data_IF_006345263167
#
_entry.id   IF_006345263167
#
_cell.length_a   1.000
_cell.length_b   1.000
_cell.length_c   1.000
_cell.angle_alpha   90.00
_cell.angle_beta   90.00
_cell.angle_gamma   90.00
#
_symmetry.space_group_name_H-M   'P 1'
#
loop_
_entity.id
_entity.type
_entity.pdbx_description
1 polymer ?
#
# COMPACT_ATOMS: atom_id res chain seq x y z
N UNK A 1 4.23 44.56 24.52
CA UNK A 1 4.03 43.36 24.13
C UNK A 1 4.67 42.88 23.19
N UNK A 2 4.80 41.40 22.70
CA UNK A 2 5.54 40.26 21.88
C UNK A 2 6.33 39.24 22.55
N UNK A 3 6.52 38.83 23.33
CA UNK A 3 6.62 37.67 23.72
C UNK A 3 6.71 36.39 23.60
N UNK A 4 5.08 36.75 23.08
CA UNK A 4 4.22 34.90 22.76
C UNK A 4 4.49 34.57 21.45
N UNK A 5 4.70 35.31 20.76
CA UNK A 5 4.96 34.71 19.27
C UNK A 5 6.59 33.53 18.68
N UNK A 6 7.05 33.41 19.83
CA UNK A 6 8.10 32.10 19.56
C UNK A 6 7.79 30.69 20.00
N UNK A 7 6.39 30.65 20.37
CA UNK A 7 6.07 29.20 20.73
C UNK A 7 5.02 28.34 19.52
N UNK A 8 4.76 28.96 18.32
CA UNK A 8 4.15 28.41 17.36
C UNK A 8 4.73 27.63 16.33
N UNK A 9 6.08 28.23 16.25
CA UNK A 9 6.78 27.21 15.24
C UNK A 9 7.46 25.74 15.24
N UNK A 10 6.92 25.21 16.35
CA UNK A 10 7.83 24.05 16.71
C UNK A 10 7.23 22.50 15.85
N UNK A 11 5.61 22.91 15.58
CA UNK A 11 4.55 22.25 15.22
C UNK A 11 5.11 21.41 13.34
N UNK A 12 6.06 22.14 12.39
CA UNK A 12 5.60 21.72 11.31
C UNK A 12 6.82 20.58 10.80
N UNK A 13 7.33 19.46 12.06
CA UNK A 13 8.21 18.75 11.56
C UNK A 13 7.66 17.36 11.79
N UNK A 14 6.53 17.43 12.25
CA UNK A 14 5.98 15.76 11.86
C UNK A 14 5.81 15.35 9.93
N UNK A 15 6.71 15.59 9.80
CA UNK A 15 6.72 14.72 8.43
C UNK A 15 6.78 13.46 8.64
N UNK A 16 5.84 12.62 9.04
CA UNK A 16 6.17 11.28 8.80
C UNK A 16 6.06 10.53 7.54
N UNK A 17 7.69 10.16 7.20
CA UNK A 17 8.20 9.34 6.13
C UNK A 17 7.24 8.08 6.44
N UNK A 18 6.83 8.09 5.79
CA UNK A 18 5.92 6.32 5.64
C UNK A 18 6.74 6.44 4.39
N UNK A 19 7.62 5.46 3.85
CA UNK A 19 8.43 5.23 2.96
C UNK A 19 6.93 3.95 2.49
N UNK A 20 6.44 4.97 1.16
CA UNK A 20 5.22 4.55 0.65
C UNK A 20 5.67 2.98 -0.04
N UNK A 21 5.02 2.06 -0.20
CA UNK A 21 5.27 0.76 -0.67
C UNK A 21 4.91 0.42 -1.80
N UNK A 22 5.62 0.84 -3.23
CA UNK A 22 5.13 1.14 -4.19
C UNK A 22 5.32 -0.46 -4.73
N UNK A 23 4.11 -0.84 -5.42
CA UNK A 23 3.93 -2.09 -6.34
C UNK A 23 3.10 -2.04 -7.46
N UNK A 24 3.39 -2.43 -8.77
CA UNK A 24 3.22 -2.65 -10.00
C UNK A 24 1.95 -3.73 -9.85
N UNK A 25 0.72 -2.56 -10.55
CA UNK A 25 -0.42 -3.75 -10.53
C UNK A 25 0.32 -4.72 -11.96
N UNK A 26 -0.16 -6.26 -11.47
CA UNK A 26 0.02 -7.16 -12.63
C UNK A 26 -1.28 -7.06 -13.19
N UNK A 27 -2.39 -7.24 -12.17
CA UNK A 27 -3.99 -8.02 -12.55
C UNK A 27 -5.08 -7.32 -12.05
N UNK A 28 -5.82 -6.65 -12.05
CA UNK A 28 -7.30 -5.71 -11.42
C UNK A 28 -8.64 -7.31 -11.30
N UNK A 29 -9.36 -7.13 -10.63
CA UNK A 29 -10.63 -8.30 -10.10
C UNK A 29 -11.57 -7.30 -9.54
N UNK A 30 -12.90 -7.17 -10.04
CA UNK A 30 -13.98 -6.92 -9.23
C UNK A 30 -14.67 -8.52 -8.17
N UNK A 31 -14.72 -8.74 -7.01
CA UNK A 31 -15.69 -10.12 -6.51
C UNK A 31 -16.26 -9.26 -5.43
N UNK A 32 -17.94 -9.29 -5.77
CA UNK A 32 -18.80 -9.10 -5.06
C UNK A 32 -18.95 -7.89 -4.55
N UNK A 33 -18.72 -6.75 -5.72
CA UNK A 33 -18.62 -5.40 -5.37
C UNK A 33 -17.36 -4.75 -4.93
N UNK A 34 -16.42 -5.53 -4.44
CA UNK A 34 -15.16 -5.07 -3.95
C UNK A 34 -13.97 -5.25 -5.20
N UNK A 35 -13.15 -4.51 -5.02
CA UNK A 35 -12.09 -3.79 -5.65
C UNK A 35 -10.76 -4.25 -5.44
N UNK A 36 -10.42 -5.38 -6.16
CA UNK A 36 -8.77 -5.89 -5.85
C UNK A 36 -7.54 -5.25 -6.62
N UNK A 37 -6.39 -4.93 -6.78
CA UNK A 37 -5.06 -4.71 -7.60
C UNK A 37 -4.46 -6.35 -7.26
N UNK A 38 -3.98 -6.85 -8.04
CA UNK A 38 -3.13 -7.99 -7.82
C UNK A 38 -1.78 -7.80 -7.95
N UNK A 39 -0.43 -7.77 -7.08
CA UNK A 39 0.91 -8.21 -7.48
C UNK A 39 1.64 -8.87 -6.90
N UNK A 40 2.82 -9.28 -7.50
CA UNK A 40 3.68 -9.57 -7.63
C UNK A 40 4.41 -9.75 -6.33
N UNK A 41 4.41 -10.43 -5.24
CA UNK A 41 4.87 -10.27 -3.88
C UNK A 41 6.10 -9.76 -4.07
N UNK A 42 6.92 -9.00 -3.61
CA UNK A 42 8.67 -8.94 -3.71
C UNK A 42 8.97 -9.39 -2.22
N UNK A 43 9.66 -10.10 -2.56
CA UNK A 43 10.70 -11.31 -1.47
C UNK A 43 11.35 -10.36 -0.68
N UNK A 44 10.95 -9.13 -0.25
CA UNK A 44 12.20 -8.23 0.63
C UNK A 44 11.35 -8.10 1.69
N UNK A 45 11.80 -9.08 3.10
CA UNK A 45 11.58 -8.90 4.41
C UNK A 45 10.72 -8.41 5.09
N UNK A 46 10.01 -9.38 5.88
CA UNK A 46 9.46 -9.66 6.91
C UNK A 46 7.98 -9.30 6.48
N UNK A 47 7.18 -10.50 5.81
CA UNK A 47 5.87 -10.95 5.73
C UNK A 47 5.08 -10.78 7.08
N UNK A 48 4.22 -9.38 7.71
CA UNK A 48 3.46 -9.50 8.86
C UNK A 48 2.26 -10.62 8.21
N UNK A 49 2.03 -11.80 8.58
CA UNK A 49 1.33 -12.82 8.25
C UNK A 49 -0.42 -12.51 8.31
N UNK A 50 -0.66 -11.55 7.50
CA UNK A 50 -2.41 -10.37 7.87
C UNK A 50 -3.17 -11.32 6.58
N UNK A 51 -2.39 -12.01 5.35
CA UNK A 51 -2.73 -13.02 4.20
C UNK A 51 -2.66 -14.04 4.17
N UNK A 52 -3.76 -14.32 5.20
CA UNK A 52 -4.27 -16.17 4.39
C UNK A 52 -3.63 -16.85 4.57
N UNK A 53 -3.39 -17.87 5.81
CA UNK A 53 -3.28 -19.19 5.91
C UNK A 53 -2.33 -20.23 4.49
N UNK A 54 -1.41 -20.83 4.27
CA UNK A 54 -0.93 -21.63 3.76
C UNK A 54 0.64 -22.31 4.34
N UNK A 55 0.55 -22.50 5.48
CA UNK A 55 1.65 -23.21 5.87
C UNK A 55 1.93 -24.44 4.84
N UNK A 56 3.38 -24.63 4.47
CA UNK A 56 4.35 -25.90 3.71
C UNK A 56 4.25 -24.70 2.43
N UNK A 57 5.31 -25.03 1.73
CA UNK A 57 5.91 -25.00 0.24
C UNK A 57 6.33 -23.25 -0.24
N UNK A 58 7.45 -23.14 -0.38
CA UNK A 58 8.13 -22.50 -1.39
C UNK A 58 7.06 -22.64 -2.49
N UNK A 59 6.53 -21.89 -2.90
CA UNK A 59 5.62 -21.52 -4.81
C UNK A 59 6.82 -20.28 -5.09
N UNK A 60 7.18 -20.26 -5.67
CA UNK A 60 8.02 -19.24 -6.53
C UNK A 60 6.51 -18.16 -7.18
N UNK A 61 5.37 -18.23 -6.77
CA UNK A 61 4.13 -17.93 -7.80
C UNK A 61 2.77 -17.55 -6.26
N UNK A 62 3.67 -16.78 -5.24
CA UNK A 62 2.60 -15.74 -4.54
C UNK A 62 2.43 -14.67 -5.19
N UNK A 63 1.30 -14.28 -5.56
CA UNK A 63 0.54 -13.05 -5.74
C UNK A 63 -0.20 -12.53 -4.17
N UNK A 64 0.15 -11.25 -4.12
CA UNK A 64 -0.31 -10.51 -3.31
C UNK A 64 -1.26 -9.41 -3.86
N UNK A 65 -2.58 -9.26 -3.18
CA UNK A 65 -3.58 -8.42 -3.63
C UNK A 65 -3.95 -7.86 -2.49
N UNK A 66 -4.46 -6.28 -3.19
CA UNK A 66 -4.60 -5.23 -2.03
C UNK A 66 -6.17 -4.34 -2.34
N UNK A 67 -6.90 -4.84 -1.66
CA UNK A 67 -8.50 -4.13 -1.79
C UNK A 67 -8.39 -2.61 -1.76
N UNK A 68 -8.96 -2.28 -2.80
CA UNK A 68 -9.05 -0.48 -3.02
C UNK A 68 -10.61 0.24 -3.40
N UNK A 69 -10.94 1.02 -3.63
CA UNK A 69 -11.61 1.93 -3.31
C UNK A 69 -12.02 1.64 -5.33
N UNK A 70 -13.56 2.07 -5.84
CA UNK A 70 -13.71 2.03 -6.99
C UNK A 70 -13.45 3.22 -7.71
N UNK A 71 -12.66 4.24 -7.10
CA UNK A 71 -12.19 5.45 -7.74
C UNK A 71 -10.94 4.84 -7.83
N UNK A 72 -10.46 4.81 -6.84
CA UNK A 72 -8.93 4.09 -7.20
C UNK A 72 -8.54 2.94 -8.05
N UNK A 73 -9.80 2.04 -7.61
CA UNK A 73 -9.30 1.12 -9.17
C UNK A 73 -9.60 1.63 -10.35
N UNK A 74 -10.64 2.67 -10.71
CA UNK A 74 -11.00 3.50 -12.07
C UNK A 74 -9.78 4.09 -12.56
N UNK A 75 -8.82 4.94 -11.43
CA UNK A 75 -7.87 5.49 -11.82
C UNK A 75 -6.13 5.14 -12.17
N UNK A 76 -6.51 3.55 -12.13
CA UNK A 76 -4.90 2.82 -12.65
C UNK A 76 -5.26 1.63 -13.81
N UNK A 77 -4.66 1.53 -14.12
CA UNK A 77 -4.50 0.05 -14.89
C UNK A 77 -3.30 -0.41 -14.98
N UNK A 78 -3.35 -1.87 -15.51
CA UNK A 78 -2.88 -3.05 -15.40
C UNK A 78 -1.49 -2.29 -16.27
N UNK A 79 -0.05 -2.73 -15.44
CA UNK A 79 1.44 -1.93 -15.42
C UNK A 79 1.58 -0.60 -15.04
N UNK A 80 0.61 0.19 -14.17
CA UNK A 80 0.79 1.13 -13.20
C UNK A 80 1.22 0.81 -12.20
N UNK A 81 2.16 1.80 -11.63
CA UNK A 81 2.56 1.58 -9.95
C UNK A 81 1.50 1.98 -8.81
N UNK A 82 1.33 1.29 -8.20
CA UNK A 82 0.36 2.05 -6.84
C UNK A 82 1.42 2.01 -5.16
N UNK A 83 1.37 3.17 -4.93
CA UNK A 83 1.83 3.06 -3.76
C UNK A 83 1.01 3.60 -2.62
N UNK A 84 1.08 2.67 -1.24
CA UNK A 84 0.18 2.69 -0.52
C UNK A 84 0.88 2.59 0.86
#
# INVERSE_FOLDING_TARGET
>A
MSKYILLFSVFLFLNCDKRDECVDITDKKQINGLYYFYFKAKMTGSYTDNQGNSSNGFSQNRWASGEVTEEIYNSFNIGDEYCY
#
